data_IF_154698289473
#
_entry.id   IF_154698289473
#
_cell.length_a   1.000
_cell.length_b   1.000
_cell.length_c   1.000
_cell.angle_alpha   90.00
_cell.angle_beta   90.00
_cell.angle_gamma   90.00
#
_symmetry.space_group_name_H-M   'P 1'
#
loop_
_entity.id
_entity.type
_entity.pdbx_description
1 polymer ?
#
# COMPACT_ATOMS: atom_id res chain seq x y z
N UNK A 1 30.63 18.43 -57.71
CA UNK A 1 29.84 18.45 -56.85
C UNK A 1 29.16 16.98 -56.20
N UNK A 2 29.59 16.41 -57.07
CA UNK A 2 28.33 14.83 -56.85
C UNK A 2 29.21 13.74 -55.83
N UNK A 3 30.38 13.75 -55.86
CA UNK A 3 31.02 12.77 -55.09
C UNK A 3 30.35 13.47 -53.40
N UNK A 4 30.68 14.38 -52.90
CA UNK A 4 30.59 15.15 -51.45
C UNK A 4 29.78 14.75 -51.18
N UNK A 5 28.28 14.73 -51.83
CA UNK A 5 27.03 14.89 -51.10
C UNK A 5 26.54 13.68 -51.06
N UNK A 6 27.08 12.36 -51.90
CA UNK A 6 26.74 11.00 -51.36
C UNK A 6 27.51 10.05 -50.06
N UNK A 7 28.72 11.02 -49.64
CA UNK A 7 29.53 10.73 -48.22
C UNK A 7 29.09 11.31 -47.91
N UNK A 8 27.57 12.00 -47.67
CA UNK A 8 27.57 12.76 -46.29
C UNK A 8 25.90 12.38 -46.36
N UNK A 9 25.24 11.54 -47.03
CA UNK A 9 24.51 11.07 -47.48
C UNK A 9 24.52 9.39 -46.53
N UNK A 10 25.60 8.43 -46.31
CA UNK A 10 25.80 7.42 -45.78
C UNK A 10 26.11 7.35 -44.74
N UNK A 11 27.39 8.75 -44.47
CA UNK A 11 28.09 8.51 -43.37
C UNK A 11 26.74 9.17 -41.84
N UNK A 12 25.99 10.18 -42.48
CA UNK A 12 24.79 10.91 -41.86
C UNK A 12 24.24 9.49 -40.83
N UNK A 13 23.16 8.88 -41.74
CA UNK A 13 22.32 7.71 -41.18
C UNK A 13 23.35 6.60 -40.40
N UNK A 14 24.56 6.20 -40.88
CA UNK A 14 25.26 5.42 -39.96
C UNK A 14 25.53 5.97 -38.50
N UNK A 15 26.41 7.36 -38.13
CA UNK A 15 26.36 7.84 -37.21
C UNK A 15 24.93 7.98 -36.30
N UNK A 16 23.57 8.24 -37.02
CA UNK A 16 22.44 8.27 -36.39
C UNK A 16 21.91 6.85 -36.25
N UNK A 17 22.33 6.00 -36.54
CA UNK A 17 22.29 4.18 -36.25
C UNK A 17 22.78 3.84 -34.79
N UNK A 18 24.66 4.55 -34.94
CA UNK A 18 25.22 4.19 -33.91
C UNK A 18 24.95 5.16 -32.99
N UNK A 19 24.78 6.05 -33.08
CA UNK A 19 23.93 7.17 -31.55
C UNK A 19 22.69 6.47 -31.27
N UNK A 20 21.77 6.04 -32.01
CA UNK A 20 20.56 5.42 -31.58
C UNK A 20 20.94 3.82 -30.86
N UNK A 21 21.96 3.33 -31.22
CA UNK A 21 22.62 1.98 -30.72
C UNK A 21 22.93 2.77 -29.30
N UNK A 22 23.79 3.24 -29.17
CA UNK A 22 24.59 3.89 -28.16
C UNK A 22 23.51 4.32 -27.00
N UNK A 23 22.51 4.48 -27.33
CA UNK A 23 21.24 5.69 -25.69
C UNK A 23 20.71 3.99 -25.95
N UNK A 24 20.51 3.57 -27.25
CA UNK A 24 18.85 2.24 -26.91
C UNK A 24 19.60 1.29 -25.42
N UNK A 25 20.78 1.10 -26.00
CA UNK A 25 21.83 -0.19 -25.14
C UNK A 25 21.82 0.66 -23.63
N UNK A 26 22.17 1.62 -22.97
CA UNK A 26 22.60 1.97 -22.17
C UNK A 26 20.92 2.54 -20.98
N UNK A 27 19.65 2.98 -22.04
CA UNK A 27 18.22 2.74 -21.60
C UNK A 27 17.97 1.22 -21.27
N UNK A 28 18.17 1.01 -22.39
CA UNK A 28 17.50 -0.51 -22.38
C UNK A 28 18.22 -1.66 -21.30
N UNK A 29 19.75 -1.14 -20.80
CA UNK A 29 20.08 -2.02 -19.61
C UNK A 29 19.58 -0.76 -18.34
N UNK A 30 19.55 0.06 -18.59
CA UNK A 30 18.64 0.48 -16.91
C UNK A 30 17.29 0.10 -17.17
N UNK A 31 16.62 -0.15 -17.99
CA UNK A 31 15.42 -0.27 -18.05
C UNK A 31 14.90 -2.37 -17.64
N UNK A 32 16.42 -3.00 -18.21
CA UNK A 32 16.47 -4.35 -17.82
C UNK A 32 16.88 -4.54 -16.35
N UNK A 33 17.79 -3.09 -15.77
CA UNK A 33 18.15 -3.52 -14.07
C UNK A 33 17.59 -2.43 -13.60
N UNK A 34 15.92 -1.93 -13.91
CA UNK A 34 14.79 -1.44 -13.32
C UNK A 34 13.65 -3.13 -13.29
N UNK A 35 14.15 -3.97 -13.81
CA UNK A 35 13.38 -4.90 -14.15
C UNK A 35 14.10 -5.98 -12.71
N UNK A 36 13.52 -5.40 -11.26
CA UNK A 36 14.05 -5.89 -10.39
C UNK A 36 12.81 -7.00 -10.38
N UNK A 37 12.56 -8.78 -10.92
CA UNK A 37 11.81 -9.67 -10.67
C UNK A 37 11.66 -9.73 -9.52
N UNK A 38 11.37 -9.28 -8.70
CA UNK A 38 10.70 -9.31 -7.21
C UNK A 38 9.55 -9.90 -7.14
N UNK A 39 9.51 -11.21 -7.08
CA UNK A 39 8.39 -12.30 -7.00
C UNK A 39 7.62 -11.62 -5.23
N UNK A 40 6.27 -11.06 -5.64
CA UNK A 40 5.44 -10.38 -4.47
C UNK A 40 5.49 -11.66 -2.94
N UNK A 41 6.23 -11.37 -2.17
CA UNK A 41 5.37 -11.91 -0.92
C UNK A 41 4.16 -12.05 -1.00
N UNK A 42 3.62 -13.09 -0.66
CA UNK A 42 2.13 -12.88 -0.46
C UNK A 42 1.60 -13.53 0.88
N UNK A 43 0.49 -13.54 1.78
CA UNK A 43 0.05 -14.19 2.97
C UNK A 43 -1.60 -13.59 2.83
N UNK A 44 -2.09 -14.77 3.19
CA UNK A 44 -4.08 -14.52 3.39
C UNK A 44 -4.21 -14.93 4.79
N UNK A 45 -5.30 -13.84 4.61
CA UNK A 45 -6.11 -14.28 6.40
C UNK A 45 -7.84 -14.46 5.75
N UNK A 46 -8.09 -15.58 5.80
CA UNK A 46 -9.08 -16.49 5.73
C UNK A 46 -9.75 -16.04 6.74
N UNK A 47 -10.91 -15.12 6.78
CA UNK A 47 -12.71 -14.80 7.61
C UNK A 47 -13.40 -15.55 8.20
N UNK A 48 -13.83 -15.12 9.31
CA UNK A 48 -14.80 -16.49 10.16
C UNK A 48 -15.91 -16.42 9.25
N UNK A 49 -16.23 -16.26 8.34
CA UNK A 49 -17.54 -16.14 7.32
C UNK A 49 -16.89 -17.55 6.44
N UNK A 50 -15.93 -18.40 6.11
CA UNK A 50 -15.01 -19.13 5.00
C UNK A 50 -15.86 -19.05 3.43
N UNK A 51 -15.93 -17.66 3.58
CA UNK A 51 -16.30 -17.11 2.02
C UNK A 51 -15.42 -16.37 1.45
N UNK A 52 -15.21 -15.22 2.44
CA UNK A 52 -14.26 -13.82 2.28
C UNK A 52 -12.81 -14.49 2.74
N UNK A 53 -11.65 -13.38 2.28
CA UNK A 53 -10.33 -13.91 2.53
C UNK A 53 -9.73 -12.44 1.97
N UNK A 54 -8.66 -12.35 2.86
CA UNK A 54 -7.80 -10.57 2.44
C UNK A 54 -6.33 -11.55 1.98
N UNK A 55 -5.81 -10.86 0.97
CA UNK A 55 -4.75 -11.29 0.75
C UNK A 55 -4.08 -10.33 1.06
N UNK A 56 -2.41 -9.76 1.83
CA UNK A 56 -1.92 -8.93 1.72
C UNK A 56 -0.58 -9.22 0.86
N UNK A 57 0.24 -8.61 0.04
CA UNK A 57 1.10 -8.77 -0.90
C UNK A 57 2.36 -7.48 -0.90
N UNK A 58 3.49 -8.05 -1.36
CA UNK A 58 4.67 -6.73 -1.00
C UNK A 58 5.73 -7.21 -1.72
N UNK A 59 6.07 -6.12 -2.56
CA UNK A 59 7.04 -6.40 -3.50
C UNK A 59 8.43 -5.66 -3.00
N UNK A 60 9.30 -6.05 -3.04
CA UNK A 60 10.69 -5.28 -2.97
C UNK A 60 11.18 -4.07 -4.07
N UNK A 61 10.69 -2.87 -4.06
CA UNK A 61 11.06 -1.50 -5.03
C UNK A 61 12.50 -1.98 -5.07
N UNK A 62 12.71 -1.53 -6.34
CA UNK A 62 14.57 -0.95 -6.89
C UNK A 62 15.19 -1.31 -5.87
N UNK A 63 16.43 -1.58 -5.68
CA UNK A 63 17.68 -1.92 -4.55
C UNK A 63 18.32 -0.49 -3.69
N UNK A 64 17.93 0.33 -4.70
CA UNK A 64 18.07 2.32 -4.48
C UNK A 64 17.05 2.56 -3.33
N UNK A 65 16.35 2.36 -2.93
CA UNK A 65 15.13 2.62 -1.87
C UNK A 65 14.80 1.33 -1.20
N UNK A 66 15.42 1.10 -0.09
CA UNK A 66 14.91 0.09 1.24
C UNK A 66 13.22 -0.27 0.92
N UNK A 67 12.47 0.10 0.15
CA UNK A 67 11.44 0.19 0.26
C UNK A 67 10.33 -0.88 -0.48
N UNK A 68 9.03 -1.12 0.11
CA UNK A 68 8.37 -1.89 -0.12
C UNK A 68 7.01 -1.20 -0.37
N UNK A 69 6.50 -1.47 -1.83
CA UNK A 69 4.98 -1.67 -2.26
C UNK A 69 4.80 -2.27 -1.77
N UNK A 70 3.24 -2.24 -1.13
CA UNK A 70 2.01 -3.31 -0.07
C UNK A 70 1.04 -2.98 -0.95
N UNK A 71 0.47 -4.33 -0.87
CA UNK A 71 -1.05 -4.33 -1.36
C UNK A 71 -1.97 -4.83 -0.75
N UNK A 72 -3.35 -4.98 -0.44
CA UNK A 72 -4.68 -5.95 -0.05
C UNK A 72 -5.50 -6.14 -1.11
N UNK A 73 -5.25 -7.63 -1.47
CA UNK A 73 -6.56 -7.96 -2.40
C UNK A 73 -7.63 -8.64 -1.78
N UNK A 74 -8.68 -8.42 -2.14
CA UNK A 74 -10.03 -8.88 -1.54
C UNK A 74 -10.43 -10.31 -2.35
N UNK A 75 -10.27 -11.37 -1.48
CA UNK A 75 -10.67 -13.03 -2.22
C UNK A 75 -12.32 -13.16 -1.85
N UNK A 76 -13.15 -13.39 -3.02
CA UNK A 76 -14.43 -13.82 -2.06
C UNK A 76 -14.56 -15.26 -2.85
N UNK A 77 -14.81 -16.63 -2.44
CA UNK A 77 -14.71 -17.78 -2.88
C UNK A 77 -13.69 -18.26 -4.02
N UNK A 78 -12.51 -17.56 -3.23
CA UNK A 78 -11.26 -17.92 -3.97
C UNK A 78 -11.23 -17.10 -5.11
N UNK A 79 -11.81 -16.66 -5.50
CA UNK A 79 -11.78 -15.11 -6.58
C UNK A 79 -11.26 -13.87 -6.62
N UNK A 80 -9.99 -13.69 -7.10
CA UNK A 80 -9.41 -12.20 -6.69
C UNK A 80 -10.51 -10.85 -7.06
N UNK A 81 -10.94 -10.10 -5.77
CA UNK A 81 -11.54 -9.15 -6.35
C UNK A 81 -10.28 -7.79 -6.65
N UNK A 82 -11.01 -6.54 -6.08
CA UNK A 82 -10.42 -5.43 -5.79
C UNK A 82 -8.81 -5.39 -4.88
N UNK A 83 -8.24 -4.68 -5.74
CA UNK A 83 -6.89 -4.58 -5.04
C UNK A 83 -6.30 -2.78 -4.70
N UNK A 84 -6.32 -2.89 -3.43
CA UNK A 84 -5.76 -1.58 -3.23
C UNK A 84 -4.14 -1.70 -2.72
N UNK A 85 -3.62 -0.55 -3.64
CA UNK A 85 -1.98 -0.10 -2.59
C UNK A 85 -1.98 0.62 -1.52
N UNK A 86 -1.37 0.03 -0.32
CA UNK A 86 -1.10 0.67 0.65
C UNK A 86 0.01 1.14 0.67
N UNK A 87 0.10 2.25 2.10
CA UNK A 87 1.44 2.90 1.94
C UNK A 87 2.34 2.21 2.00
N UNK A 88 3.55 3.23 1.47
CA UNK A 88 5.47 2.28 0.92
C UNK A 88 5.66 2.39 2.64
N UNK A 89 5.94 1.09 2.61
CA UNK A 89 6.75 0.62 3.73
C UNK A 89 8.90 1.01 3.76
N UNK A 90 8.63 1.77 4.11
CA UNK A 90 10.52 2.59 3.71
C UNK A 90 11.34 1.80 5.30
N UNK A 91 10.65 0.79 6.11
CA UNK A 91 11.40 0.39 7.15
C UNK A 91 11.13 -1.30 7.77
N UNK A 92 10.52 -1.70 6.86
CA UNK A 92 10.30 -3.26 6.96
C UNK A 92 8.99 -3.30 8.65
N UNK A 93 7.65 -2.53 8.08
CA UNK A 93 6.52 -1.94 8.82
C UNK A 93 6.04 -3.09 9.50
N UNK A 94 6.33 -4.42 10.19
CA UNK A 94 5.86 -5.75 10.48
C UNK A 94 6.14 -5.70 11.78
N UNK A 95 5.02 -6.41 12.55
CA UNK A 95 4.14 -7.41 12.79
C UNK A 95 3.01 -6.66 12.00
N UNK A 96 2.32 -6.98 11.20
CA UNK A 96 1.24 -6.38 10.71
C UNK A 96 -0.14 -6.53 11.77
N UNK A 97 -0.61 -6.20 12.67
CA UNK A 97 -1.92 -6.96 13.26
C UNK A 97 -2.64 -6.61 12.95
N UNK A 98 -3.83 -7.57 12.88
CA UNK A 98 -5.20 -7.72 11.94
C UNK A 98 -6.18 -7.18 12.88
N UNK A 99 -7.33 -6.76 13.12
CA UNK A 99 -8.12 -6.78 13.97
C UNK A 99 -9.81 -6.51 13.41
N UNK A 100 -10.42 -7.82 13.58
CA UNK A 100 -11.85 -7.96 13.24
C UNK A 100 -12.79 -6.86 13.93
N UNK A 101 -13.92 -6.15 13.24
CA UNK A 101 -14.25 -5.22 13.91
C UNK A 101 -16.08 -5.50 13.05
N UNK A 102 -17.07 -5.96 14.03
CA UNK A 102 -18.34 -6.44 13.53
C UNK A 102 -19.27 -5.08 13.44
N UNK A 103 -19.84 -4.66 12.93
CA UNK A 103 -20.78 -3.42 12.50
C UNK A 103 -22.00 -4.26 12.17
N UNK A 104 -22.84 -3.39 12.34
CA UNK A 104 -24.23 -3.51 11.46
C UNK A 104 -24.15 -3.61 9.60
N UNK A 105 -23.15 -3.04 9.58
CA UNK A 105 -23.08 -2.93 7.74
C UNK A 105 -22.22 -3.84 7.39
N UNK A 106 -21.64 -4.67 8.14
CA UNK A 106 -20.82 -5.99 8.10
C UNK A 106 -19.36 -6.09 8.64
N UNK A 107 -18.32 -6.80 8.26
CA UNK A 107 -17.11 -7.22 8.86
C UNK A 107 -16.24 -5.79 8.53
N UNK A 108 -15.35 -5.52 9.24
CA UNK A 108 -14.39 -4.07 9.21
C UNK A 108 -13.06 -4.99 9.34
N UNK A 109 -12.06 -5.06 8.52
CA UNK A 109 -10.87 -5.21 8.95
C UNK A 109 -10.07 -4.11 9.36
N UNK A 110 -9.26 -3.96 10.27
CA UNK A 110 -8.27 -3.20 10.71
C UNK A 110 -7.01 -3.51 10.54
N UNK A 111 -5.48 -2.94 9.92
CA UNK A 111 -4.76 -3.49 9.41
C UNK A 111 -3.55 -2.47 9.77
N UNK A 112 -2.88 -3.02 11.42
CA UNK A 112 -1.97 -1.64 12.21
C UNK A 112 -0.72 -2.17 11.98
N UNK A 113 0.41 -1.35 11.46
CA UNK A 113 1.56 -1.82 11.53
C UNK A 113 2.14 -0.57 11.81
N UNK A 114 3.61 -0.10 12.37
CA UNK A 114 4.78 0.57 12.37
C UNK A 114 4.66 1.86 11.79
N UNK A 115 3.77 1.86 10.08
CA UNK A 115 4.06 2.67 8.78
C UNK A 115 2.34 3.36 8.65
N UNK A 116 1.56 2.16 8.91
CA UNK A 116 0.49 2.52 8.58
C UNK A 116 -0.77 1.90 9.19
N UNK A 117 -1.77 2.44 9.55
CA UNK A 117 -3.09 2.01 9.82
C UNK A 117 -4.54 1.75 8.62
N UNK A 118 -5.01 0.89 8.51
CA UNK A 118 -5.90 0.71 7.28
C UNK A 118 -6.80 0.15 8.40
N UNK A 119 -8.59 0.64 7.36
CA UNK A 119 -9.70 -0.19 7.56
C UNK A 119 -9.91 -0.97 6.42
N UNK A 120 -10.06 -2.48 5.99
CA UNK A 120 -11.01 -2.69 4.90
C UNK A 120 -12.36 -2.98 5.63
N UNK A 121 -13.21 -2.22 4.65
CA UNK A 121 -14.73 -2.40 4.43
C UNK A 121 -15.01 -3.64 3.56
N UNK A 122 -15.31 -4.74 3.84
CA UNK A 122 -15.04 -6.29 3.28
C UNK A 122 -16.05 -6.51 2.53
N UNK A 123 -17.23 -5.53 3.06
CA UNK A 123 -18.65 -5.79 2.11
C UNK A 123 -18.73 -5.27 0.59
N UNK A 124 -18.08 -3.59 1.03
CA UNK A 124 -18.14 -2.79 -0.20
C UNK A 124 -16.48 -2.96 -0.68
N UNK A 125 -15.90 -3.82 -0.43
CA UNK A 125 -14.15 -4.28 -0.95
C UNK A 125 -13.69 -2.74 -1.04
N UNK A 126 -13.73 -1.57 0.19
CA UNK A 126 -13.37 -0.62 0.68
C UNK A 126 -12.60 -0.04 0.74
N UNK A 127 -11.26 -0.03 0.71
CA UNK A 127 -10.12 0.24 1.73
C UNK A 127 -9.55 1.92 2.26
N UNK A 128 -9.42 2.06 3.50
CA UNK A 128 -9.72 3.50 4.04
C UNK A 128 -8.41 3.59 4.71
N UNK A 129 -7.52 4.72 4.26
CA UNK A 129 -6.04 5.19 5.09
C UNK A 129 -7.06 5.92 6.53
N UNK A 130 -6.50 5.31 7.42
CA UNK A 130 -6.44 5.78 9.15
C UNK A 130 -5.29 6.44 9.57
N UNK A 131 -6.26 7.80 10.04
CA UNK A 131 -4.81 8.70 10.66
C UNK A 131 -5.35 9.32 12.21
N UNK A 132 -4.58 9.28 13.22
CA UNK A 132 -4.78 10.17 14.38
C UNK A 132 -4.53 11.73 14.15
N UNK A 133 -5.30 12.47 14.80
CA UNK A 133 -5.01 13.58 14.47
C UNK A 133 -5.56 14.58 15.84
N UNK A 134 -4.74 14.97 16.61
CA UNK A 134 -5.01 15.88 17.87
C UNK A 134 -5.84 14.35 18.96
N UNK A 135 -5.46 13.04 19.01
CA UNK A 135 -6.28 12.25 19.83
C UNK A 135 -7.75 11.70 19.38
N UNK A 136 -7.89 12.51 18.36
CA UNK A 136 -9.28 11.98 17.09
C UNK A 136 -8.81 11.17 16.07
N UNK A 137 -9.52 9.82 15.23
CA UNK A 137 -9.37 9.23 14.57
C UNK A 137 -10.08 9.19 13.39
N UNK A 138 -9.38 9.43 12.27
CA UNK A 138 -10.14 9.72 10.82
C UNK A 138 -9.78 8.82 9.71
N UNK A 139 -10.59 8.84 8.83
CA UNK A 139 -10.83 7.88 7.48
C UNK A 139 -11.53 8.54 6.58
N UNK A 140 -10.26 8.18 5.12
CA UNK A 140 -10.35 8.64 4.09
C UNK A 140 -10.09 7.40 2.91
N UNK A 141 -10.68 7.33 1.77
CA UNK A 141 -10.98 5.97 1.14
C UNK A 141 -9.71 5.94 0.24
N UNK A 142 -9.30 4.98 0.00
CA UNK A 142 -7.94 4.60 -1.26
C UNK A 142 -8.79 3.89 -2.33
N UNK A 143 -8.75 5.22 -3.67
CA UNK A 143 -9.13 5.08 -4.77
C UNK A 143 -8.58 4.46 -5.73
N UNK A 144 -7.45 5.21 -5.95
CA UNK A 144 -6.16 4.45 -6.80
C UNK A 144 -4.84 4.88 -6.30
N UNK A 145 -4.78 6.23 -5.46
CA UNK A 145 -3.31 6.52 -5.11
C UNK A 145 -3.31 6.43 -4.03
N UNK A 146 -2.01 5.92 -3.23
CA UNK A 146 -1.54 6.28 -2.02
C UNK A 146 -2.30 7.92 -1.60
N UNK A 147 -2.86 7.72 -0.39
CA UNK A 147 -3.42 8.77 0.47
C UNK A 147 -2.37 9.44 0.90
N UNK A 148 -2.40 11.09 0.34
CA UNK A 148 -1.75 11.94 1.28
C UNK A 148 -2.64 12.26 2.24
N UNK A 149 -2.34 13.08 3.34
CA UNK A 149 -2.52 13.70 4.42
C UNK A 149 -2.53 14.83 4.81
N UNK A 150 -3.72 15.30 5.25
CA UNK A 150 -3.27 16.99 5.49
C UNK A 150 -4.27 17.36 6.69
N UNK A 151 -3.89 18.19 7.88
CA UNK A 151 -4.66 18.40 8.57
C UNK A 151 -4.73 20.08 8.91
N UNK A 152 -5.48 21.03 9.31
CA UNK A 152 -5.11 22.68 9.20
C UNK A 152 -6.75 22.65 10.28
N UNK A 153 -6.37 23.86 11.07
CA UNK A 153 -7.21 24.81 11.99
C UNK A 153 -6.83 26.02 11.81
N UNK A 154 -8.18 26.83 11.98
CA UNK A 154 -8.07 27.91 11.52
C UNK A 154 -7.51 29.20 13.15
N UNK A 155 -6.49 29.80 13.14
CA UNK A 155 -6.28 30.27 14.53
C UNK A 155 -6.22 29.38 15.50
N UNK A 156 -5.86 28.12 15.38
CA UNK A 156 -5.67 26.43 16.33
C UNK A 156 -6.78 26.87 17.12
N UNK A 157 -8.44 26.89 16.34
CA UNK A 157 -9.52 26.71 16.75
C UNK A 157 -9.73 25.32 16.58
N UNK A 158 -10.09 24.61 17.85
CA UNK A 158 -10.24 22.89 17.32
C UNK A 158 -11.63 22.59 16.73
N UNK A 159 -12.66 24.18 16.63
CA UNK A 159 -13.78 23.50 16.06
C UNK A 159 -13.89 24.21 14.17
N UNK A 160 -12.82 24.72 13.90
CA UNK A 160 -12.64 24.98 12.86
C UNK A 160 -11.38 23.45 12.25
N UNK A 161 -11.10 22.60 12.70
CA UNK A 161 -10.35 21.72 12.20
C UNK A 161 -10.98 21.01 10.62
N UNK A 162 -9.95 20.87 9.75
CA UNK A 162 -10.61 19.83 8.73
C UNK A 162 -9.19 19.29 8.42
N UNK A 163 -9.51 17.87 8.12
CA UNK A 163 -8.93 16.78 7.89
C UNK A 163 -9.30 16.51 6.65
N UNK A 164 -7.53 16.47 5.82
CA UNK A 164 -8.38 15.66 4.36
C UNK A 164 -7.17 14.20 3.97
N UNK A 165 -8.10 12.99 3.92
CA UNK A 165 -6.81 12.03 3.48
C UNK A 165 -7.45 11.82 1.77
N UNK A 166 -5.99 11.97 0.99
CA UNK A 166 -6.25 11.72 -0.34
C UNK A 166 -7.26 12.83 -1.02
N UNK A 167 -6.72 13.76 -0.70
CA UNK A 167 -7.76 15.34 -0.93
C UNK A 167 -8.83 15.32 -0.79
N UNK A 168 -9.42 14.69 0.02
CA UNK A 168 -10.79 14.38 0.25
C UNK A 168 -11.13 14.69 1.91
N UNK A 169 -12.04 15.45 2.08
CA UNK A 169 -12.75 15.43 3.54
C UNK A 169 -12.93 13.78 3.69
N UNK A 170 -11.59 14.06 5.18
CA UNK A 170 -12.14 12.33 6.06
C UNK A 170 -13.47 12.94 7.09
N UNK A 171 -13.40 11.47 7.10
CA UNK A 171 -14.65 11.27 8.21
C UNK A 171 -13.68 10.58 9.61
N UNK A 172 -15.03 11.20 10.62
CA UNK A 172 -14.78 9.82 12.04
C UNK A 172 -14.38 8.69 11.68
N UNK A 173 -13.40 7.81 12.00
CA UNK A 173 -13.52 6.26 12.25
C UNK A 173 -15.00 5.47 12.54
N UNK A 174 -15.48 6.54 13.45
CA UNK A 174 -16.92 6.07 14.30
C UNK A 174 -17.74 6.41 13.59
N UNK A 175 -17.68 7.15 12.22
CA UNK A 175 -18.84 7.10 11.03
C UNK A 175 -19.45 5.56 10.34
N UNK A 176 -17.94 4.77 10.00
CA UNK A 176 -18.02 3.14 9.78
C UNK A 176 -18.19 2.50 10.81
N UNK A 177 -17.51 2.47 12.25
CA UNK A 177 -17.45 1.57 13.31
C UNK A 177 -18.33 1.34 14.10
N UNK A 178 -18.96 2.94 14.45
CA UNK A 178 -20.24 2.81 15.28
C UNK A 178 -19.53 2.73 16.38
N UNK A 179 -17.94 2.86 16.67
CA UNK A 179 -17.90 2.35 18.15
C UNK A 179 -18.00 0.56 18.52
N UNK A 180 -18.19 -0.13 17.64
CA UNK A 180 -18.14 -1.29 17.48
C UNK A 180 -16.69 -2.19 18.51
N UNK A 181 -16.61 -2.95 19.16
CA UNK A 181 -15.36 -3.25 19.67
C UNK A 181 -14.74 -3.96 18.34
N UNK A 182 -13.23 -3.79 18.70
CA UNK A 182 -12.25 -4.47 17.82
C UNK A 182 -12.11 -5.95 18.47
N UNK A 183 -11.80 -6.87 17.73
CA UNK A 183 -11.08 -8.76 18.09
C UNK A 183 -10.26 -8.53 17.62
N UNK A 184 -9.00 -8.54 17.92
CA UNK A 184 -7.33 -9.31 17.43
C UNK A 184 -7.48 -10.59 17.09
N UNK A 185 -7.31 -10.82 15.83
CA UNK A 185 -7.44 -11.76 15.22
C UNK A 185 -6.03 -12.73 14.75
N UNK A 186 -4.94 -12.01 14.64
CA UNK A 186 -3.29 -12.05 14.58
C UNK A 186 -2.65 -11.23 13.59
N UNK A 187 -1.57 -12.09 13.01
CA UNK A 187 -1.10 -10.93 12.11
C UNK A 187 -0.37 -11.58 11.58
N UNK A 188 0.40 -10.47 10.23
CA UNK A 188 0.87 -10.45 9.07
C UNK A 188 2.61 -10.55 9.48
N UNK A 189 3.27 -11.42 8.89
CA UNK A 189 5.07 -11.13 9.46
C UNK A 189 5.56 -12.01 8.59
N UNK A 190 7.08 -11.46 8.79
CA UNK A 190 7.78 -12.97 8.72
C UNK A 190 8.18 -13.77 9.51
N UNK A 191 7.90 -15.02 8.74
CA UNK A 191 8.49 -16.20 9.99
C UNK A 191 9.07 -17.26 9.55
N UNK A 192 9.30 -18.39 9.99
CA UNK A 192 10.19 -19.47 9.06
C UNK A 192 9.36 -20.06 8.13
N UNK A 193 9.80 -19.94 6.87
CA UNK A 193 9.13 -20.37 5.43
C UNK A 193 8.44 -18.86 4.80
N UNK A 194 8.81 -17.90 5.42
CA UNK A 194 8.82 -16.65 4.70
C UNK A 194 7.31 -16.16 5.55
N UNK A 195 6.63 -14.91 4.36
CA UNK A 195 5.43 -14.06 4.33
C UNK A 195 4.40 -15.18 5.16
N UNK A 196 3.87 -14.32 5.64
CA UNK A 196 2.61 -15.51 6.27
C UNK A 196 1.59 -14.99 7.22
N UNK A 197 0.27 -15.12 7.54
CA UNK A 197 -0.55 -14.72 8.42
C UNK A 197 -0.41 -15.93 9.30
N UNK A 198 -0.55 -15.28 11.10
CA UNK A 198 -0.19 -16.51 12.14
C UNK A 198 -1.78 -15.78 12.94
N UNK A 199 -2.72 -16.91 12.88
CA UNK A 199 -3.85 -16.89 13.57
C UNK A 199 -3.31 -16.08 15.54
N UNK A 200 -4.25 -15.24 15.88
CA UNK A 200 -4.46 -14.76 17.44
C UNK A 200 -4.15 -16.21 18.02
N UNK A 201 -4.35 -17.73 17.99
CA UNK A 201 -3.99 -18.92 18.70
C UNK A 201 -2.22 -18.56 19.13
N UNK A 202 -1.71 -18.68 18.18
CA UNK A 202 -0.35 -18.99 17.59
C UNK A 202 0.90 -17.50 17.87
N UNK A 203 -0.07 -16.36 17.87
CA UNK A 203 1.08 -15.19 17.87
C UNK A 203 0.18 -14.32 18.63
N UNK A 204 0.67 -13.72 20.42
CA UNK A 204 -0.31 -12.57 21.01
C UNK A 204 0.09 -11.29 20.02
N UNK A 205 -1.07 -10.57 20.60
CA UNK A 205 -0.60 -9.18 20.20
C UNK A 205 0.50 -8.35 20.21
N UNK A 206 1.10 -7.68 19.76
CA UNK A 206 2.37 -6.76 19.69
C UNK A 206 1.81 -5.67 20.20
N UNK A 207 2.38 -4.70 20.83
CA UNK A 207 2.47 -3.25 20.46
C UNK A 207 3.08 -2.33 19.83
N UNK A 208 2.47 -1.82 18.68
CA UNK A 208 2.78 -0.89 17.84
C UNK A 208 2.89 0.36 18.13
N UNK A 209 4.55 0.68 17.84
CA UNK A 209 4.95 2.35 18.05
C UNK A 209 5.18 2.33 16.47
N UNK A 210 4.12 3.69 16.17
CA UNK A 210 3.90 4.06 14.94
C UNK A 210 4.93 4.97 14.75
N UNK A 211 5.42 5.16 13.18
CA UNK A 211 6.79 6.20 12.80
C UNK A 211 5.77 7.39 13.05
N UNK A 212 5.06 7.85 12.47
CA UNK A 212 4.62 9.21 12.68
C UNK A 212 3.23 9.64 13.92
N UNK A 213 3.49 8.98 14.46
CA UNK A 213 2.87 9.06 16.24
C UNK A 213 4.37 10.08 16.79
N UNK A 214 4.38 11.36 16.95
CA UNK A 214 5.51 12.38 16.97
C UNK A 214 4.37 13.56 17.80
#
# INVERSE_FOLDING_TARGET
MKRTLICLLLVVPAVLLGIGAVLALPVGLLALAFRVDSTPDRAMLALPDGVHAIEHSRVRLPAICAEYSREVTYVTNGVRGKTTPLQVDGCGGYPINCYLIETPRGPLLRLDDAVSQHLLDVTTQTTYAVWRVYGDTYIGELRDERASFNASMANDDPSTRSVTIGGRQAKPLTDLTQDAPEVYVGRFGAGPGGFRFTPASESPEVAIRHHFDR
#
